data_IF_053375768265
#
_entry.id   IF_053375768265
#
_cell.length_a   1.000
_cell.length_b   1.000
_cell.length_c   1.000
_cell.angle_alpha   90.00
_cell.angle_beta   90.00
_cell.angle_gamma   90.00
#
_symmetry.space_group_name_H-M   'P 1'
#
loop_
_entity.id
_entity.type
_entity.pdbx_description
1 polymer ?
#
# COMPACT_ATOMS: atom_id res chain seq x y z
N UNK A 1 -11.21 6.50 7.89
CA UNK A 1 -10.61 6.61 6.11
C UNK A 1 -11.75 6.21 5.44
N UNK A 2 -11.86 6.65 4.13
CA UNK A 2 -13.10 6.38 2.88
C UNK A 2 -12.15 5.16 2.48
N UNK A 3 -12.95 4.30 1.51
CA UNK A 3 -12.51 3.10 0.98
C UNK A 3 -11.15 3.24 -0.18
N UNK A 4 -11.30 4.49 -0.70
CA UNK A 4 -10.30 4.75 -1.64
C UNK A 4 -9.23 4.99 -0.89
N UNK A 5 -8.98 5.84 -0.22
CA UNK A 5 -7.86 6.06 0.75
C UNK A 5 -7.22 5.43 1.24
N UNK A 6 -7.91 3.86 2.09
CA UNK A 6 -7.81 2.87 2.22
C UNK A 6 -6.44 1.72 1.15
N UNK A 7 -7.50 1.94 0.05
CA UNK A 7 -6.97 1.26 -1.10
C UNK A 7 -5.03 2.02 -1.38
N UNK A 8 -5.21 3.15 -1.27
CA UNK A 8 -4.57 4.07 -2.31
C UNK A 8 -3.17 3.43 -1.00
N UNK A 9 -3.30 3.70 0.11
CA UNK A 9 -2.17 3.05 1.58
C UNK A 9 -2.08 1.71 1.24
N UNK A 10 -2.84 0.62 1.19
CA UNK A 10 -2.19 -0.24 1.04
C UNK A 10 -1.66 -0.80 0.07
N UNK A 11 -1.78 0.03 -1.21
CA UNK A 11 -0.94 -0.51 -2.45
C UNK A 11 0.48 0.21 -2.20
N UNK A 12 0.54 1.14 -1.43
CA UNK A 12 1.77 2.22 -0.99
C UNK A 12 2.81 1.70 0.10
N UNK A 13 1.99 1.26 1.04
CA UNK A 13 2.42 0.66 1.90
C UNK A 13 3.10 -1.32 1.48
N UNK A 14 2.52 -1.69 0.47
CA UNK A 14 2.72 -3.03 -0.25
C UNK A 14 4.07 -3.11 -1.16
N UNK A 15 4.25 -2.08 -1.74
CA UNK A 15 5.31 -1.41 -2.22
C UNK A 15 6.77 -1.57 -1.38
N UNK A 16 6.12 -0.53 -0.10
CA UNK A 16 7.35 0.00 0.29
C UNK A 16 7.93 -1.69 1.30
N UNK A 17 6.98 -2.58 1.78
CA UNK A 17 7.73 -3.91 1.92
C UNK A 17 8.52 -4.69 0.98
N UNK A 18 7.98 -4.55 -0.34
CA UNK A 18 8.50 -5.14 -1.56
C UNK A 18 9.86 -4.12 -1.50
N UNK A 19 9.90 -3.39 -1.61
CA UNK A 19 11.10 -2.78 -2.56
C UNK A 19 12.23 -2.70 -1.45
N UNK A 20 11.63 -2.46 0.39
CA UNK A 20 12.51 -2.82 1.16
C UNK A 20 13.57 -4.42 1.48
N UNK A 21 12.45 -5.26 1.20
CA UNK A 21 13.09 -6.77 1.00
C UNK A 21 14.05 -6.75 -0.16
N UNK A 22 13.48 -5.93 -1.20
CA UNK A 22 14.35 -6.00 -2.51
C UNK A 22 15.78 -5.61 -3.04
N UNK A 23 15.66 -4.56 -2.19
CA UNK A 23 16.78 -2.84 -1.70
C UNK A 23 17.00 -2.99 -0.51
N UNK A 24 18.49 -3.53 -0.33
CA UNK A 24 19.12 -2.89 0.97
C UNK A 24 19.31 -1.10 1.18
N UNK A 25 19.87 -0.97 -0.29
CA UNK A 25 19.64 0.73 0.18
C UNK A 25 18.86 1.26 0.62
N UNK A 26 17.62 0.91 -0.09
CA UNK A 26 16.00 1.41 0.23
C UNK A 26 15.71 1.59 1.78
N UNK A 27 16.08 -0.37 2.62
CA UNK A 27 16.29 -0.26 4.07
C UNK A 27 16.75 0.36 4.68
N UNK A 28 17.74 0.64 4.43
CA UNK A 28 19.07 1.63 5.08
C UNK A 28 18.69 2.83 5.02
N UNK A 29 18.03 3.52 3.92
CA UNK A 29 17.35 4.78 3.77
C UNK A 29 16.12 5.03 5.02
N UNK A 30 15.13 3.64 4.86
CA UNK A 30 13.70 3.65 5.49
C UNK A 30 14.33 3.80 6.80
N UNK A 31 15.90 3.18 7.56
CA UNK A 31 16.14 3.67 9.03
C UNK A 31 16.68 4.94 9.22
N UNK A 32 17.38 5.81 8.18
CA UNK A 32 17.77 6.78 8.34
C UNK A 32 17.64 7.94 7.80
N UNK A 33 16.69 7.87 7.18
CA UNK A 33 15.92 9.18 6.67
C UNK A 33 14.25 8.56 6.06
N UNK A 34 13.10 7.62 7.10
CA UNK A 34 11.56 7.12 6.80
C UNK A 34 11.21 7.78 6.10
N UNK A 35 10.94 9.37 6.29
CA UNK A 35 9.78 10.29 5.66
C UNK A 35 10.46 10.43 4.20
N UNK A 36 11.74 10.62 3.77
CA UNK A 36 12.06 9.90 2.20
C UNK A 36 11.66 9.37 1.81
N UNK A 37 12.16 8.18 2.36
CA UNK A 37 12.07 6.70 1.70
C UNK A 37 10.63 6.36 0.98
N UNK A 38 9.54 6.81 2.21
CA UNK A 38 8.89 6.38 2.62
C UNK A 38 7.71 7.46 1.45
N UNK A 39 8.17 9.05 1.54
CA UNK A 39 7.35 8.99 0.02
C UNK A 39 7.65 8.96 -1.54
N UNK A 40 9.06 7.89 -1.78
CA UNK A 40 9.29 7.59 -2.72
C UNK A 40 8.01 6.59 -3.43
N UNK A 41 7.61 5.77 -2.31
CA UNK A 41 6.54 5.07 -2.61
C UNK A 41 5.17 5.08 -2.38
N UNK A 42 4.87 6.60 -2.32
CA UNK A 42 3.79 7.41 -2.19
C UNK A 42 2.84 7.60 -1.34
N UNK A 43 3.87 7.01 0.22
CA UNK A 43 3.48 6.91 1.72
C UNK A 43 3.60 8.86 2.06
N UNK A 44 2.84 9.49 1.47
CA UNK A 44 3.36 11.00 2.25
C UNK A 44 3.07 11.14 4.00
N UNK A 45 3.53 11.63 4.28
CA UNK A 45 3.72 12.04 5.81
C UNK A 45 3.07 13.71 5.95
N UNK A 46 2.01 13.98 7.18
CA UNK A 46 1.86 15.00 7.15
C UNK A 46 3.38 15.82 7.65
N UNK A 47 3.32 16.93 7.82
CA UNK A 47 4.74 17.70 8.33
C UNK A 47 4.73 17.88 9.99
N UNK A 48 6.22 17.69 10.04
CA UNK A 48 6.35 17.34 11.62
C UNK A 48 5.55 15.72 12.58
N UNK A 49 4.63 14.92 11.26
CA UNK A 49 4.77 13.41 11.50
C UNK A 49 6.39 12.77 12.70
N UNK A 50 5.90 12.51 13.62
CA UNK A 50 6.79 10.87 14.16
C UNK A 50 6.78 9.82 13.20
N UNK A 51 7.70 9.30 13.06
CA UNK A 51 7.91 8.36 12.22
C UNK A 51 8.55 6.80 13.38
N UNK A 52 7.89 5.87 13.40
CA UNK A 52 8.46 4.78 14.24
C UNK A 52 8.52 3.82 13.79
N UNK A 53 9.79 3.10 13.34
CA UNK A 53 9.55 1.71 12.38
C UNK A 53 9.55 0.38 13.27
N UNK A 54 9.24 -0.14 13.30
CA UNK A 54 8.97 -1.70 13.41
C UNK A 54 9.92 -2.56 12.75
N UNK A 55 10.73 -2.88 13.53
CA UNK A 55 11.62 -4.24 12.40
C UNK A 55 11.57 -5.09 12.59
N UNK A 56 11.82 -5.63 13.69
CA UNK A 56 11.29 -7.02 14.57
C UNK A 56 9.91 -7.42 15.20
N UNK A 57 9.44 -7.98 14.23
CA UNK A 57 8.32 -8.27 14.38
C UNK A 57 8.57 -9.92 15.14
N UNK A 58 8.05 -10.34 16.61
CA UNK A 58 8.05 -11.59 17.15
C UNK A 58 7.41 -12.73 16.13
N UNK A 59 7.69 -14.03 15.31
CA UNK A 59 7.11 -15.00 14.73
C UNK A 59 6.52 -15.18 15.11
N UNK A 60 5.18 -15.88 14.46
CA UNK A 60 3.65 -15.87 14.91
C UNK A 60 2.63 -15.22 15.60
N UNK A 61 2.88 -14.00 15.47
CA UNK A 61 2.37 -12.41 15.59
C UNK A 61 1.81 -11.77 14.16
N UNK A 62 0.35 -12.20 14.26
CA UNK A 62 -0.45 -11.31 13.18
C UNK A 62 -0.35 -10.15 13.25
N UNK A 63 1.00 -9.45 13.55
CA UNK A 63 1.33 -8.09 13.86
C UNK A 63 1.76 -7.19 12.10
N UNK A 64 1.91 -8.24 11.16
CA UNK A 64 2.04 -7.84 9.96
C UNK A 64 1.11 -7.82 9.13
N UNK A 65 -0.10 -8.46 9.82
CA UNK A 65 -1.43 -8.13 9.19
C UNK A 65 -2.01 -6.85 8.73
N UNK A 66 -2.34 -6.87 7.55
CA UNK A 66 -2.45 -5.44 6.86
C UNK A 66 -3.36 -4.40 7.41
N UNK A 67 -4.39 -5.06 8.43
CA UNK A 67 -5.76 -5.02 9.28
C UNK A 67 -5.46 -4.08 10.23
N UNK A 68 -4.11 -4.33 10.89
CA UNK A 68 -3.55 -3.91 11.95
C UNK A 68 -2.70 -3.06 11.41
N UNK A 69 -1.74 -2.70 10.45
CA UNK A 69 -1.14 -1.68 9.86
C UNK A 69 -2.18 -0.30 9.51
N UNK A 70 -3.31 -0.60 8.86
CA UNK A 70 -4.35 0.22 8.60
C UNK A 70 -4.88 0.86 9.91
N UNK A 71 -4.78 -0.07 10.82
CA UNK A 71 -5.49 1.10 12.30
C UNK A 71 -4.36 1.86 12.51
N UNK A 72 -3.32 1.58 12.81
CA UNK A 72 -1.79 1.97 13.10
C UNK A 72 -1.78 2.96 12.50
N UNK A 73 -2.41 3.31 11.09
CA UNK A 73 -2.33 4.20 9.98
C UNK A 73 -3.15 5.61 10.18
N UNK A 74 -4.42 4.89 10.63
CA UNK A 74 -5.61 6.01 10.73
C UNK A 74 -5.22 6.96 12.12
N UNK A 75 -4.68 5.95 13.32
CA UNK A 75 -4.00 6.60 14.44
C UNK A 75 -3.00 8.12 14.25
N UNK A 76 -2.37 7.02 13.38
CA UNK A 76 -1.29 8.15 13.05
C UNK A 76 -1.84 9.34 12.73
N UNK A 77 -2.90 9.26 11.46
CA UNK A 77 -3.47 10.55 11.19
C UNK A 77 -3.91 11.18 12.20
N UNK A 78 -4.47 10.96 13.28
CA UNK A 78 -5.28 11.42 14.39
C UNK A 78 -4.14 12.09 15.46
N UNK A 79 -3.37 11.52 15.51
CA UNK A 79 -1.81 11.91 16.48
C UNK A 79 -0.68 12.48 16.17
N UNK A 80 -0.65 12.25 14.66
CA UNK A 80 0.59 12.63 14.44
C UNK A 80 1.93 11.67 14.51
N UNK A 81 1.69 10.52 14.92
CA UNK A 81 2.64 9.85 15.33
C UNK A 81 2.00 8.39 14.36
N UNK A 82 3.62 7.91 13.44
CA UNK A 82 3.25 7.15 12.67
C UNK A 82 3.85 5.95 12.99
N UNK A 83 3.37 4.73 13.55
CA UNK A 83 4.23 3.28 13.79
C UNK A 83 4.00 2.36 12.41
N UNK A 84 5.15 1.96 12.01
CA UNK A 84 4.93 1.01 10.81
C UNK A 84 6.01 -0.27 10.96
N UNK A 85 5.36 -1.04 10.30
CA UNK A 85 5.48 -2.91 10.95
C UNK A 85 6.29 -3.49 9.58
N UNK A 86 7.69 -2.50 9.39
CA UNK A 86 8.44 -3.26 8.46
C UNK A 86 9.13 -4.16 8.94
N UNK A 87 9.03 -5.31 8.88
CA UNK A 87 10.21 -6.38 9.06
C UNK A 87 11.25 -6.58 7.95
N UNK A 88 12.25 -6.52 8.26
CA UNK A 88 13.85 -6.58 7.71
C UNK A 88 13.58 -7.73 7.12
N UNK A 89 12.96 -8.81 6.86
CA UNK A 89 12.82 -10.12 6.36
C UNK A 89 10.88 -10.39 5.73
N UNK A 90 10.90 -10.59 5.04
CA UNK A 90 9.23 -11.49 4.47
C UNK A 90 8.67 -11.94 5.33
N UNK A 91 7.66 -12.31 5.81
CA UNK A 91 7.40 -12.98 7.21
C UNK A 91 6.36 -14.16 5.78
N UNK A 92 6.74 -15.09 5.87
CA UNK A 92 5.86 -15.60 4.29
C UNK A 92 4.94 -16.35 4.69
N UNK A 93 3.52 -15.23 4.90
CA UNK A 93 2.22 -15.83 4.91
C UNK A 93 1.07 -14.85 3.65
N UNK A 94 1.25 -15.40 1.96
CA UNK A 94 1.06 -14.84 1.23
C UNK A 94 -0.22 -15.53 1.22
N UNK A 95 -1.50 -15.42 2.03
CA UNK A 95 -2.59 -15.99 2.24
C UNK A 95 -3.98 -15.05 2.73
N UNK A 96 -3.27 -13.84 3.16
CA UNK A 96 -4.18 -12.75 4.10
C UNK A 96 -4.18 -11.75 2.60
N UNK A 97 -3.66 -11.43 1.58
CA UNK A 97 -4.81 -10.35 0.94
C UNK A 97 -6.10 -11.50 0.30
N UNK A 98 -6.98 -11.33 0.67
CA UNK A 98 -8.03 -11.66 0.68
C UNK A 98 -8.80 -11.21 -0.79
N UNK A 99 -8.91 -12.00 -1.65
CA UNK A 99 -9.57 -11.47 -3.32
C UNK A 99 -10.21 -10.64 -3.70
N UNK A 100 -11.01 -9.84 -2.22
CA UNK A 100 -12.14 -8.91 -2.16
C UNK A 100 -10.96 -7.17 -2.13
N UNK A 101 -9.76 -7.47 -1.57
CA UNK A 101 -8.82 -5.82 -1.28
C UNK A 101 -8.51 -5.86 -3.13
N UNK A 102 -8.42 -6.80 -3.58
CA UNK A 102 -7.90 -6.60 -5.00
C UNK A 102 -9.34 -6.36 -6.22
N UNK A 103 -10.43 -6.73 -6.01
CA UNK A 103 -11.67 -6.04 -6.65
C UNK A 103 -11.76 -4.64 -6.57
N UNK A 104 -11.34 -3.95 -5.11
CA UNK A 104 -11.47 -2.79 -5.61
C UNK A 104 -10.58 -1.88 -6.62
N UNK A 105 -9.15 -2.44 -6.97
CA UNK A 105 -8.65 -2.27 -7.79
C UNK A 105 -9.10 -2.23 -9.34
N UNK A 106 -10.31 -3.16 -9.50
CA UNK A 106 -10.25 -3.31 -11.04
C UNK A 106 -11.31 -2.18 -11.54
N UNK A 107 -11.83 -1.12 -10.75
CA UNK A 107 -13.13 -0.24 -10.79
C UNK A 107 -12.42 1.48 -11.17
N UNK A 108 -11.27 1.19 -11.66
CA UNK A 108 -10.25 2.44 -11.74
C UNK A 108 -10.29 3.21 -13.20
N UNK A 109 -11.47 3.09 -14.05
CA UNK A 109 -11.36 3.99 -15.22
C UNK A 109 -12.45 4.89 -15.02
N UNK A 110 -11.74 6.16 -13.95
CA UNK A 110 -12.87 7.11 -14.18
C UNK A 110 -11.96 8.22 -14.30
N UNK A 111 -11.64 8.87 -15.46
CA UNK A 111 -10.89 10.12 -15.53
C UNK A 111 -11.92 10.44 -17.14
N UNK A 112 -12.40 11.10 -16.43
CA UNK A 112 -13.13 11.78 -17.88
C UNK A 112 -11.67 12.63 -18.14
N UNK A 113 -11.21 12.44 -19.83
CA UNK A 113 -11.34 13.08 -20.80
C UNK A 113 -10.82 11.91 -21.92
N UNK A 114 -11.38 11.69 -23.08
CA UNK A 114 -11.42 11.50 -24.03
C UNK A 114 -10.08 11.06 -24.48
N UNK A 115 -9.82 9.69 -24.60
CA UNK A 115 -8.93 8.51 -25.24
C UNK A 115 -9.93 7.92 -25.95
N UNK A 116 -10.15 7.89 -27.05
CA UNK A 116 -11.05 6.42 -27.65
C UNK A 116 -10.16 5.57 -27.98
N UNK A 117 -10.00 4.88 -27.06
CA UNK A 117 -9.19 3.16 -27.20
C UNK A 117 -10.63 2.64 -27.74
N UNK A 118 -10.48 2.17 -29.11
CA UNK A 118 -10.95 1.22 -29.93
C UNK A 118 -10.46 -0.35 -28.86
N UNK A 119 -11.49 -0.52 -27.79
CA UNK A 119 -11.97 -1.61 -27.43
C UNK A 119 -13.01 -2.99 -28.14
N UNK A 120 -12.66 -2.98 -29.77
CA UNK A 120 -13.54 -3.92 -30.23
C UNK A 120 -13.54 -5.44 -29.15
N UNK A 121 -14.89 -5.14 -28.18
CA UNK A 121 -15.36 -6.27 -27.83
C UNK A 121 -16.88 -6.79 -28.27
N UNK A 122 -17.30 -7.02 -29.62
CA UNK A 122 -18.39 -7.27 -30.13
C UNK A 122 -19.41 -7.48 -28.84
N UNK A 123 -20.78 -7.04 -29.69
CA UNK A 123 -21.70 -8.01 -29.83
C UNK A 123 -22.84 -8.17 -30.69
N UNK A 124 -22.69 -8.97 -31.71
CA UNK A 124 -23.84 -8.80 -32.58
C UNK A 124 -24.93 -7.89 -32.85
N UNK A 125 -25.29 -7.26 -33.93
CA UNK A 125 -26.10 -6.89 -35.16
C UNK A 125 -25.56 -6.69 -36.72
N UNK A 126 -25.83 -7.35 -37.27
CA UNK A 126 -26.06 -7.23 -39.05
C UNK A 126 -25.80 -8.46 -39.95
N UNK A 127 -26.64 -8.83 -40.07
CA UNK A 127 -27.18 -8.90 -41.58
C UNK A 127 -26.31 -9.91 -42.22
N UNK A 128 -26.96 -11.17 -42.71
CA UNK A 128 -26.91 -11.64 -43.74
C UNK A 128 -27.23 -13.44 -43.63
#
# INVERSE_FOLDING_TARGET
MDPRQRAEFVNAYTRVLITAWSSEEYSARLDSDPRSALAESGLELPAGAEVVLVRNIPEGHHDSNIEVQVALWERGLETGRFELHIPETPQVDMAELNEGDLDSIAAGVSSAESIDINCCCCPCCCCT
#
